data_IF_911448724254
#
_entry.id   IF_911448724254
#
_cell.length_a   1.000
_cell.length_b   1.000
_cell.length_c   1.000
_cell.angle_alpha   90.00
_cell.angle_beta   90.00
_cell.angle_gamma   90.00
#
_symmetry.space_group_name_H-M   'P 1'
#
loop_
_entity.id
_entity.type
_entity.pdbx_description
1 polymer ?
#
# COMPACT_ATOMS: atom_id res chain seq x y z
N UNK A 1 29.28 -11.05 20.71
CA UNK A 1 29.49 -11.79 19.18
C UNK A 1 28.79 -12.24 18.86
N UNK A 2 26.95 -13.09 19.64
CA UNK A 2 25.51 -12.99 19.29
C UNK A 2 24.89 -11.97 18.55
N UNK A 3 24.81 -10.77 18.98
CA UNK A 3 24.01 -9.60 18.57
C UNK A 3 24.79 -9.14 17.43
N UNK A 4 26.16 -9.64 16.89
CA UNK A 4 26.60 -8.89 15.73
C UNK A 4 26.19 -10.38 14.40
N UNK A 5 25.82 -11.46 14.92
CA UNK A 5 25.48 -12.33 14.21
C UNK A 5 23.73 -12.12 13.77
N UNK A 6 22.81 -11.94 14.79
CA UNK A 6 21.45 -11.70 14.49
C UNK A 6 21.10 -10.26 13.89
N UNK A 7 21.87 -9.61 14.20
CA UNK A 7 22.26 -8.30 13.36
C UNK A 7 22.08 -8.83 11.60
N UNK A 8 22.99 -9.45 11.31
CA UNK A 8 23.72 -9.91 9.92
C UNK A 8 22.08 -10.73 9.39
N UNK A 9 21.29 -10.91 9.56
CA UNK A 9 20.22 -12.25 8.97
C UNK A 9 19.16 -11.10 8.99
N UNK A 10 19.42 -10.06 9.13
CA UNK A 10 18.14 -8.71 8.61
C UNK A 10 18.70 -7.50 7.58
N UNK A 11 20.05 -8.44 7.24
CA UNK A 11 20.98 -7.99 6.33
C UNK A 11 20.38 -8.88 4.75
N UNK A 12 20.35 -8.24 4.06
CA UNK A 12 19.81 -8.65 2.39
C UNK A 12 20.01 -7.69 1.30
N UNK A 13 20.36 -8.75 -0.11
CA UNK A 13 20.02 -7.74 -0.90
C UNK A 13 18.97 -8.18 -1.76
N UNK A 14 18.71 -6.87 -1.87
CA UNK A 14 17.48 -6.43 -2.84
C UNK A 14 17.32 -6.15 -4.51
N UNK A 15 17.15 -6.61 -5.44
CA UNK A 15 16.65 -5.42 -6.65
C UNK A 15 15.26 -5.50 -7.31
N UNK A 16 14.88 -4.57 -7.15
CA UNK A 16 13.34 -4.15 -7.99
C UNK A 16 13.79 -3.36 -8.78
N UNK A 17 13.16 -3.76 -10.19
CA UNK A 17 12.61 -3.26 -11.65
C UNK A 17 11.30 -3.21 -11.86
N UNK A 18 11.09 -1.75 -12.09
CA UNK A 18 9.45 -1.64 -12.58
C UNK A 18 9.57 -0.91 -13.92
N UNK A 19 8.87 -1.79 -14.72
CA UNK A 19 8.30 -1.14 -16.19
C UNK A 19 7.27 -1.31 -16.28
N UNK A 20 7.00 0.14 -17.41
CA UNK A 20 5.63 0.74 -17.00
C UNK A 20 4.94 1.51 -18.26
N UNK A 21 4.16 1.39 -18.68
CA UNK A 21 3.36 2.20 -19.51
C UNK A 21 1.97 2.62 -19.16
N UNK A 22 1.14 3.50 -19.69
CA UNK A 22 0.10 4.60 -19.37
C UNK A 22 -0.56 4.89 -20.88
N UNK A 23 -2.19 5.17 -20.53
CA UNK A 23 -2.59 5.76 -21.94
C UNK A 23 -3.23 6.42 -20.79
N UNK A 24 -4.17 7.85 -21.11
CA UNK A 24 -4.38 8.96 -20.70
C UNK A 24 -5.62 9.38 -22.03
N UNK A 25 -6.77 9.30 -21.79
CA UNK A 25 -7.82 10.19 -22.54
C UNK A 25 -8.40 11.02 -21.34
N UNK A 26 -8.70 12.22 -21.97
CA UNK A 26 -9.33 13.47 -21.54
C UNK A 26 -10.44 13.62 -22.36
N UNK A 27 -11.83 13.90 -21.98
CA UNK A 27 -12.84 14.64 -22.75
C UNK A 27 -13.74 15.62 -21.80
N UNK A 28 -14.06 16.69 -22.59
CA UNK A 28 -15.33 17.42 -22.27
C UNK A 28 -16.60 17.53 -22.73
N UNK A 29 -17.21 16.40 -22.02
CA UNK A 29 -18.67 16.40 -22.65
C UNK A 29 -19.57 17.59 -21.94
N UNK A 30 -20.26 18.61 -23.21
CA UNK A 30 -20.67 20.02 -22.75
C UNK A 30 -19.81 20.36 -22.21
N UNK A 31 -20.37 21.76 -21.45
CA UNK A 31 -19.56 23.00 -20.70
C UNK A 31 -19.01 22.25 -19.79
N UNK A 32 -19.95 22.01 -18.95
CA UNK A 32 -19.70 21.73 -17.35
C UNK A 32 -18.98 20.20 -17.20
N UNK A 33 -19.04 19.11 -17.53
CA UNK A 33 -18.36 17.76 -17.69
C UNK A 33 -17.11 17.40 -18.17
N UNK A 34 -16.26 17.04 -17.30
CA UNK A 34 -15.12 16.98 -17.49
C UNK A 34 -14.87 15.27 -17.67
N UNK A 35 -14.65 14.20 -17.79
CA UNK A 35 -13.73 12.78 -17.90
C UNK A 35 -12.54 12.87 -17.96
N UNK A 36 -12.01 12.00 -17.18
CA UNK A 36 -10.47 11.77 -17.22
C UNK A 36 -10.71 10.17 -16.73
N UNK A 37 -9.88 9.35 -17.97
CA UNK A 37 -10.09 8.08 -17.50
C UNK A 37 -8.52 7.80 -18.32
N UNK A 38 -7.95 7.04 -17.61
CA UNK A 38 -6.38 6.46 -17.70
C UNK A 38 -6.18 4.60 -17.39
N UNK A 39 -5.12 3.85 -17.78
CA UNK A 39 -4.64 2.65 -17.86
C UNK A 39 -3.50 2.74 -17.90
N UNK A 40 -2.97 2.62 -16.35
CA UNK A 40 -1.58 2.02 -16.24
C UNK A 40 -1.07 0.52 -16.28
N UNK A 41 -0.31 -0.26 -17.16
CA UNK A 41 0.10 -1.06 -16.81
C UNK A 41 1.50 -1.27 -16.05
N UNK A 42 1.94 -1.83 -14.82
CA UNK A 42 3.59 -2.43 -14.26
C UNK A 42 3.42 -3.83 -14.47
N UNK A 43 5.32 -3.87 -14.74
CA UNK A 43 5.49 -5.23 -15.05
C UNK A 43 6.56 -5.00 -13.71
N UNK A 44 6.29 -5.76 -12.70
CA UNK A 44 7.70 -5.41 -11.26
C UNK A 44 8.44 -6.82 -11.41
N UNK A 45 9.44 -7.15 -11.62
CA UNK A 45 10.57 -8.21 -11.43
C UNK A 45 11.66 -7.42 -10.12
N UNK A 46 11.28 -8.58 -9.02
CA UNK A 46 12.24 -8.86 -8.28
C UNK A 46 13.27 -9.95 -8.36
N UNK A 47 14.57 -9.94 -7.95
CA UNK A 47 15.77 -10.63 -7.24
C UNK A 47 15.87 -10.11 -5.88
N UNK A 48 16.30 -11.87 -5.09
CA UNK A 48 16.69 -11.06 -3.55
C UNK A 48 17.49 -12.24 -3.06
N UNK A 49 18.02 -12.15 -2.01
CA UNK A 49 18.73 -13.23 -1.10
C UNK A 49 19.03 -12.75 -0.07
N UNK A 50 18.86 -13.31 0.53
CA UNK A 50 19.03 -13.20 2.38
C UNK A 50 19.84 -14.04 2.93
N UNK A 51 19.49 -14.59 4.71
CA UNK A 51 20.77 -14.97 5.00
C UNK A 51 19.63 -15.55 6.00
N UNK A 52 19.82 -16.99 6.39
CA UNK A 52 19.45 -17.89 7.38
C UNK A 52 20.57 -17.77 8.70
N UNK A 53 19.92 -17.00 9.99
CA UNK A 53 20.55 -17.19 11.52
C UNK A 53 20.09 -18.75 12.12
N UNK A 54 20.99 -19.20 12.62
CA UNK A 54 20.80 -20.17 13.82
C UNK A 54 21.71 -20.10 14.10
N UNK A 55 20.56 -19.77 16.31
CA UNK A 55 21.31 -19.07 17.51
C UNK A 55 22.37 -20.43 17.75
N UNK A 56 21.96 -21.49 17.72
CA UNK A 56 22.69 -23.24 18.36
C UNK A 56 23.93 -22.75 17.98
N UNK A 57 24.15 -22.61 16.79
CA UNK A 57 25.46 -22.61 16.03
C UNK A 57 26.30 -21.43 15.72
N UNK A 58 25.61 -20.35 16.18
CA UNK A 58 25.91 -19.10 16.12
C UNK A 58 26.36 -18.80 14.67
N UNK A 59 25.69 -19.17 13.50
CA UNK A 59 25.94 -19.22 11.88
C UNK A 59 25.00 -18.23 11.35
N UNK A 60 25.12 -17.84 10.51
CA UNK A 60 24.69 -17.25 9.33
C UNK A 60 25.16 -17.27 7.85
N UNK A 61 24.09 -18.26 7.61
CA UNK A 61 24.62 -18.62 5.75
C UNK A 61 23.73 -18.00 5.02
N UNK A 62 23.62 -17.79 3.48
CA UNK A 62 23.19 -17.55 2.89
C UNK A 62 21.99 -18.53 2.03
N UNK A 63 20.74 -17.30 2.00
CA UNK A 63 19.48 -17.92 1.23
C UNK A 63 20.07 -18.30 -0.22
N UNK A 64 19.52 -18.95 -1.23
CA UNK A 64 19.37 -19.37 -2.49
C UNK A 64 19.35 -17.73 -3.26
N UNK A 65 19.41 -17.82 -4.59
CA UNK A 65 18.85 -16.46 -5.11
C UNK A 65 17.46 -16.84 -5.41
N UNK A 66 16.42 -16.09 -5.04
CA UNK A 66 14.77 -15.90 -5.47
C UNK A 66 14.77 -14.82 -6.51
N UNK A 67 13.56 -15.36 -7.69
CA UNK A 67 13.27 -14.79 -8.46
C UNK A 67 11.94 -14.11 -8.03
N UNK A 68 10.99 -13.26 -8.28
CA UNK A 68 9.61 -13.29 -8.78
C UNK A 68 8.76 -12.20 -9.83
N UNK A 69 8.07 -12.00 -10.49
CA UNK A 69 7.95 -11.07 -11.27
C UNK A 69 6.08 -11.55 -11.27
N UNK A 70 5.60 -9.83 -11.94
CA UNK A 70 3.93 -9.82 -12.03
C UNK A 70 3.72 -8.78 -12.70
N UNK A 71 2.77 -8.62 -13.29
CA UNK A 71 1.75 -8.03 -13.48
C UNK A 71 0.66 -6.92 -13.11
N UNK A 72 0.47 -5.76 -13.21
CA UNK A 72 -0.49 -5.06 -12.49
C UNK A 72 -1.15 -3.77 -13.73
N UNK A 73 -2.28 -3.92 -13.52
CA UNK A 73 -3.41 -3.04 -14.23
C UNK A 73 -3.90 -2.45 -13.24
N UNK A 74 -3.56 -0.80 -13.55
CA UNK A 74 -4.14 0.17 -12.51
C UNK A 74 -4.70 1.45 -13.12
N UNK A 75 -6.08 0.91 -13.31
CA UNK A 75 -7.15 1.69 -13.78
C UNK A 75 -7.63 3.11 -13.05
N UNK A 76 -7.84 4.25 -13.94
CA UNK A 76 -8.58 5.68 -13.08
C UNK A 76 -10.04 6.00 -13.67
N UNK A 77 -11.15 6.34 -13.39
CA UNK A 77 -11.49 7.23 -13.79
C UNK A 77 -12.02 8.53 -13.38
N UNK A 78 -11.98 9.66 -13.80
CA UNK A 78 -12.68 10.86 -12.53
C UNK A 78 -13.18 11.75 -13.72
N UNK A 79 -14.16 11.95 -12.94
CA UNK A 79 -15.36 12.75 -13.70
C UNK A 79 -15.43 14.09 -13.16
N UNK A 80 -15.58 15.28 -13.27
CA UNK A 80 -15.74 16.82 -12.81
C UNK A 80 -16.53 17.49 -12.99
N UNK A 81 -18.46 17.88 -12.27
CA UNK A 81 -19.13 18.21 -12.84
C UNK A 81 -19.07 19.88 -12.19
N UNK A 82 -19.02 20.61 -12.85
CA UNK A 82 -19.51 22.21 -12.96
C UNK A 82 -20.78 22.03 -13.14
N UNK A 83 -21.90 21.93 -12.16
CA UNK A 83 -22.83 21.79 -11.80
C UNK A 83 -23.65 23.89 -12.19
N UNK A 84 -22.55 24.67 -11.35
CA UNK A 84 -22.69 25.46 -11.73
C UNK A 84 -21.83 26.88 -11.77
N UNK A 85 -21.31 27.85 -11.63
CA UNK A 85 -20.34 28.69 -10.95
C UNK A 85 -19.84 28.18 -9.44
N UNK A 86 -20.67 28.35 -8.64
CA UNK A 86 -20.35 28.21 -7.40
C UNK A 86 -20.47 26.61 -7.16
N UNK A 87 -20.81 25.64 -7.42
CA UNK A 87 -21.23 24.32 -6.92
C UNK A 87 -20.96 23.03 -8.20
N UNK A 88 -19.57 22.31 -8.32
CA UNK A 88 -19.31 21.37 -8.32
C UNK A 88 -19.12 19.99 -7.55
N UNK A 89 -19.14 18.90 -8.44
CA UNK A 89 -19.71 17.67 -8.00
C UNK A 89 -17.83 16.89 -8.40
N UNK A 90 -17.33 15.92 -7.73
CA UNK A 90 -16.34 15.28 -8.26
C UNK A 90 -16.48 13.51 -7.73
N UNK A 91 -16.17 13.25 -8.83
CA UNK A 91 -16.21 11.92 -8.57
C UNK A 91 -14.85 10.55 -8.66
N UNK A 92 -14.15 9.86 -8.39
CA UNK A 92 -13.18 9.20 -8.83
C UNK A 92 -13.51 7.92 -8.57
N UNK A 93 -12.73 6.85 -8.98
CA UNK A 93 -12.37 5.39 -9.12
C UNK A 93 -10.85 5.36 -9.61
N UNK A 94 -10.32 5.00 -8.77
CA UNK A 94 -8.94 4.30 -8.86
C UNK A 94 -8.35 3.06 -8.27
N UNK A 95 -7.61 2.83 -9.15
CA UNK A 95 -6.69 1.40 -8.21
C UNK A 95 -5.53 1.46 -8.22
N UNK A 96 -4.91 1.48 -7.06
CA UNK A 96 -3.56 1.07 -6.58
C UNK A 96 -3.35 -0.13 -5.90
N UNK A 97 -1.51 -0.27 -6.01
CA UNK A 97 -1.23 -0.98 -5.13
C UNK A 97 0.40 -0.77 -4.21
N UNK A 98 -0.25 -1.68 -2.92
CA UNK A 98 1.07 -1.78 -2.54
C UNK A 98 2.09 -2.80 -2.29
N UNK A 99 3.17 -2.31 -2.41
CA UNK A 99 4.14 -3.61 -2.82
C UNK A 99 4.69 -4.22 -1.42
N UNK A 100 5.05 -5.27 -1.29
CA UNK A 100 5.61 -5.65 0.17
C UNK A 100 6.82 -5.54 0.22
N UNK A 101 6.57 -5.60 1.76
CA UNK A 101 8.79 -4.97 1.92
C UNK A 101 9.63 -6.29 1.51
N UNK A 102 10.63 -5.75 1.30
CA UNK A 102 11.53 -6.18 0.88
C UNK A 102 11.87 -7.76 1.87
N UNK A 103 11.92 -7.29 3.13
CA UNK A 103 12.22 -8.21 4.64
C UNK A 103 11.11 -8.88 4.68
N UNK A 104 9.96 -8.56 4.31
CA UNK A 104 9.07 -9.55 4.03
C UNK A 104 8.92 -11.04 2.82
N UNK A 105 9.20 -10.25 1.76
CA UNK A 105 9.75 -11.30 0.53
C UNK A 105 11.24 -12.22 0.86
N UNK A 106 12.12 -11.53 1.80
CA UNK A 106 13.11 -12.76 1.66
C UNK A 106 13.12 -13.97 1.99
N UNK A 107 13.37 -14.96 1.66
CA UNK A 107 12.88 -16.23 2.84
C UNK A 107 13.94 -16.89 3.41
N UNK A 108 14.51 -15.66 4.70
CA UNK A 108 15.55 -16.05 5.62
C UNK A 108 15.04 -16.84 6.71
N UNK A 109 15.39 -17.16 7.16
CA UNK A 109 14.83 -18.14 8.27
C UNK A 109 15.89 -17.43 9.48
N UNK A 110 14.98 -16.94 10.70
CA UNK A 110 15.75 -16.51 11.79
C UNK A 110 14.70 -17.62 13.02
N UNK A 111 15.88 -18.28 13.91
CA UNK A 111 15.76 -19.55 15.13
C UNK A 111 16.07 -18.95 16.25
N UNK A 112 15.27 -18.59 16.67
CA UNK A 112 15.10 -17.97 18.42
C UNK A 112 15.12 -19.32 19.44
N UNK A 113 16.31 -20.26 19.42
CA UNK A 113 16.07 -21.34 20.98
C UNK A 113 15.90 -20.85 21.75
N UNK A 114 16.17 -19.56 22.24
CA UNK A 114 16.30 -19.53 23.74
C UNK A 114 14.50 -18.79 24.05
N UNK A 115 13.76 -18.19 22.97
CA UNK A 115 12.37 -17.80 22.69
C UNK A 115 11.61 -18.75 22.21
N UNK A 116 11.98 -19.88 21.77
CA UNK A 116 11.16 -20.94 21.25
C UNK A 116 10.47 -20.47 20.35
N UNK A 117 10.85 -19.89 19.22
CA UNK A 117 10.54 -18.84 18.16
C UNK A 117 11.07 -19.06 16.70
N UNK A 118 10.81 -18.69 15.96
CA UNK A 118 10.62 -19.04 14.73
C UNK A 118 10.10 -18.25 13.72
N UNK A 119 10.87 -17.36 12.50
CA UNK A 119 10.74 -16.76 12.10
C UNK A 119 10.99 -16.68 10.21
N UNK A 120 9.98 -16.95 9.94
CA UNK A 120 10.46 -16.94 8.09
C UNK A 120 9.86 -16.19 6.98
N UNK A 121 10.60 -15.41 6.02
CA UNK A 121 10.13 -14.54 5.17
C UNK A 121 9.50 -15.32 3.96
N UNK A 122 8.31 -14.64 2.71
CA UNK A 122 7.52 -15.30 2.33
C UNK A 122 7.67 -14.94 1.22
N UNK A 123 8.24 -15.62 -0.38
CA UNK A 123 8.80 -15.30 -1.25
C UNK A 123 7.67 -15.23 -2.20
N UNK A 124 6.23 -15.78 -2.01
CA UNK A 124 5.11 -15.57 -2.63
C UNK A 124 3.78 -15.18 -2.05
N UNK A 125 4.55 -13.91 -1.63
CA UNK A 125 3.84 -12.45 -1.80
C UNK A 125 3.71 -11.32 -2.45
N UNK A 126 2.19 -11.23 -2.55
CA UNK A 126 1.75 -10.71 -3.88
C UNK A 126 1.29 -9.14 -2.88
N UNK A 127 1.28 -8.07 -4.16
CA UNK A 127 0.47 -7.05 -3.86
C UNK A 127 -0.43 -6.74 -3.19
N UNK A 128 -0.61 -5.82 -2.51
CA UNK A 128 -1.88 -5.16 -1.65
C UNK A 128 -2.28 -4.86 -3.00
N UNK A 129 -4.01 -4.97 -3.48
CA UNK A 129 -4.29 -3.99 -4.52
C UNK A 129 -5.36 -3.32 -3.68
N UNK A 130 -5.44 -2.24 -3.76
CA UNK A 130 -6.28 -0.89 -3.13
C UNK A 130 -7.61 -0.69 -4.10
N UNK A 131 -9.09 -0.67 -4.37
CA UNK A 131 -9.97 -0.32 -5.33
C UNK A 131 -10.80 0.84 -4.54
N UNK A 132 -10.30 2.21 -4.85
CA UNK A 132 -10.87 3.45 -4.07
C UNK A 132 -11.90 4.14 -5.04
N UNK A 133 -13.12 4.78 -3.92
CA UNK A 133 -14.12 5.27 -4.86
C UNK A 133 -14.10 6.21 -3.87
N UNK A 134 -14.24 7.66 -4.72
CA UNK A 134 -14.62 9.23 -3.81
C UNK A 134 -15.40 10.03 -4.58
N UNK A 135 -16.37 10.42 -3.62
CA UNK A 135 -17.18 11.41 -4.33
C UNK A 135 -17.04 12.66 -3.14
N UNK A 136 -16.86 13.50 -3.70
CA UNK A 136 -16.83 15.33 -3.53
C UNK A 136 -18.40 16.09 -4.14
N UNK A 137 -18.87 17.12 -2.94
CA UNK A 137 -19.37 18.14 -3.19
C UNK A 137 -19.05 19.69 -2.80
N UNK A 138 -18.44 20.42 -3.76
CA UNK A 138 -18.05 21.68 -3.52
C UNK A 138 -18.91 22.95 -3.66
N UNK A 139 -19.60 23.23 -2.50
CA UNK A 139 -19.73 24.73 -2.48
C UNK A 139 -19.09 25.99 -2.84
N UNK A 140 -18.88 27.04 -3.02
CA UNK A 140 -17.63 28.28 -3.27
C UNK A 140 -18.67 29.32 -2.96
N UNK A 141 -18.41 29.85 -1.61
CA UNK A 141 -19.22 31.39 -1.49
C UNK A 141 -18.62 32.09 -2.41
N UNK A 142 -19.10 33.83 -3.04
CA UNK A 142 -18.77 34.48 -3.47
C UNK A 142 -17.60 35.05 -3.03
N UNK A 143 -16.15 34.94 -3.58
CA UNK A 143 -15.42 35.62 -2.91
C UNK A 143 -15.00 35.27 -1.06
N UNK A 144 -15.49 34.16 -0.74
CA UNK A 144 -14.94 34.15 0.59
C UNK A 144 -15.24 32.86 1.26
N UNK A 145 -15.55 31.87 0.59
CA UNK A 145 -15.13 30.58 1.75
C UNK A 145 -16.04 29.43 0.83
N UNK A 146 -15.13 28.25 1.17
CA UNK A 146 -15.77 27.14 0.72
C UNK A 146 -16.43 25.96 1.91
N UNK A 147 -17.69 25.45 1.61
CA UNK A 147 -17.85 24.16 2.17
C UNK A 147 -17.50 22.92 1.24
N UNK A 148 -17.03 21.74 1.72
CA UNK A 148 -16.79 20.32 1.12
C UNK A 148 -17.61 19.79 1.97
N UNK A 149 -17.70 18.36 1.06
CA UNK A 149 -18.54 17.02 1.88
C UNK A 149 -18.18 16.25 1.00
N UNK A 150 -17.49 15.06 1.39
CA UNK A 150 -16.79 14.05 0.63
C UNK A 150 -17.40 12.74 1.33
N UNK A 151 -17.37 11.67 0.50
CA UNK A 151 -17.63 10.08 1.09
C UNK A 151 -16.50 9.87 0.22
N UNK A 152 -15.77 8.52 0.83
CA UNK A 152 -14.93 7.82 0.42
C UNK A 152 -15.09 6.23 0.82
N UNK A 153 -15.02 5.18 -0.20
CA UNK A 153 -14.61 4.00 -0.11
C UNK A 153 -13.84 3.13 -0.35
N UNK A 154 -13.30 2.71 0.10
CA UNK A 154 -11.73 1.85 -0.42
C UNK A 154 -11.99 0.42 0.01
N UNK A 155 -12.20 -0.50 -0.83
CA UNK A 155 -11.82 -2.13 -0.60
C UNK A 155 -10.55 -2.60 -0.89
N UNK A 156 -9.56 -3.20 -0.24
CA UNK A 156 -8.26 -3.70 -0.18
C UNK A 156 -8.57 -4.84 -0.30
N UNK A 157 -8.02 -5.79 -0.96
CA UNK A 157 -7.75 -7.11 -1.12
C UNK A 157 -5.71 -7.49 -1.02
N UNK A 158 -5.90 -8.74 -0.48
CA UNK A 158 -4.34 -9.28 -0.53
C UNK A 158 -3.40 -8.36 0.64
N UNK A 159 -4.59 -8.29 1.81
CA UNK A 159 -3.31 -7.74 2.61
C UNK A 159 -3.12 -8.63 3.16
N UNK A 160 -1.47 -7.78 3.90
CA UNK A 160 -0.38 -8.30 4.55
C UNK A 160 -0.25 -8.23 5.67
N UNK A 161 -0.33 -9.47 6.58
CA UNK A 161 -0.13 -9.32 7.61
C UNK A 161 0.52 -10.43 8.20
N UNK A 162 1.42 -10.35 9.74
CA UNK A 162 1.87 -11.44 10.31
C UNK A 162 1.21 -12.48 10.40
N UNK A 163 1.20 -13.77 10.29
CA UNK A 163 0.47 -14.85 10.56
C UNK A 163 1.69 -15.80 11.53
N UNK A 164 0.74 -15.75 12.92
CA UNK A 164 1.32 -16.51 14.22
C UNK A 164 0.31 -18.19 14.32
N UNK A 165 1.28 -18.85 14.06
CA UNK A 165 1.41 -20.02 14.54
C UNK A 165 1.61 -20.49 15.57
N UNK A 166 0.99 -21.49 16.53
CA UNK A 166 1.64 -22.34 17.56
C UNK A 166 2.00 -23.58 17.94
N UNK A 167 2.79 -23.99 18.48
CA UNK A 167 3.13 -25.75 17.89
C UNK A 167 3.19 -25.76 16.50
N UNK A 168 4.42 -25.29 16.20
CA UNK A 168 5.13 -25.24 14.62
C UNK A 168 6.16 -26.55 14.39
N UNK A 169 5.72 -27.35 13.71
CA UNK A 169 7.22 -27.79 13.98
C UNK A 169 7.98 -27.86 12.45
N UNK A 170 9.48 -27.33 12.35
CA UNK A 170 10.27 -26.81 11.56
C UNK A 170 11.62 -27.77 11.73
N UNK A 171 12.05 -28.75 10.47
CA UNK A 171 13.31 -29.48 10.76
C UNK A 171 12.98 -30.55 11.68
N UNK A 172 12.20 -30.81 11.93
CA UNK A 172 12.02 -32.10 13.06
C UNK A 172 11.68 -31.14 14.59
N UNK A 173 11.76 -29.95 14.92
CA UNK A 173 11.96 -29.12 16.32
C UNK A 173 10.76 -28.36 16.43
N UNK A 174 9.90 -28.37 17.62
CA UNK A 174 8.93 -28.47 18.16
C UNK A 174 8.85 -26.60 18.50
N UNK A 175 8.27 -25.28 17.26
CA UNK A 175 8.88 -24.22 17.85
C UNK A 175 7.14 -23.68 18.63
N UNK A 176 7.05 -22.99 20.07
CA UNK A 176 5.97 -22.63 20.47
C UNK A 176 5.64 -21.34 19.63
N UNK A 177 6.63 -20.27 18.56
CA UNK A 177 5.97 -19.27 18.11
C UNK A 177 6.44 -19.33 16.35
N UNK A 178 5.53 -19.78 15.38
CA UNK A 178 6.32 -19.42 14.54
C UNK A 178 5.39 -18.46 13.56
N UNK A 179 6.49 -16.97 13.05
CA UNK A 179 5.78 -15.79 12.21
C UNK A 179 6.36 -15.97 10.84
N UNK A 180 5.07 -15.62 10.06
CA UNK A 180 5.39 -15.57 8.67
C UNK A 180 4.39 -14.41 8.24
N UNK A 181 5.02 -13.29 7.30
CA UNK A 181 4.22 -12.49 6.35
C UNK A 181 3.17 -12.84 5.18
N UNK A 182 2.03 -12.88 5.24
CA UNK A 182 0.94 -13.81 4.49
C UNK A 182 -0.22 -13.15 4.17
N UNK A 183 -0.75 -12.95 2.89
CA UNK A 183 -2.01 -12.12 1.98
C UNK A 183 -3.01 -12.39 2.44
N UNK A 184 -3.41 -11.84 3.44
CA UNK A 184 -4.16 -12.24 4.70
C UNK A 184 -5.77 -11.72 4.35
N UNK A 185 -7.11 -12.17 3.37
CA UNK A 185 -8.06 -11.36 3.22
C UNK A 185 -8.29 -10.03 2.76
N UNK A 186 -9.63 -9.41 2.99
CA UNK A 186 -9.29 -8.24 2.58
C UNK A 186 -10.05 -7.46 4.03
N UNK A 187 -9.85 -6.18 3.16
CA UNK A 187 -10.69 -4.91 4.31
C UNK A 187 -11.31 -4.29 3.55
N UNK A 188 -12.40 -3.66 4.08
CA UNK A 188 -13.19 -2.62 3.68
C UNK A 188 -13.28 -1.07 4.69
N UNK A 189 -13.16 0.32 3.92
CA UNK A 189 -13.47 1.30 5.07
C UNK A 189 -13.70 2.08 4.12
N UNK A 190 -14.73 2.80 4.95
CA UNK A 190 -15.27 3.97 4.39
C UNK A 190 -15.48 5.62 5.26
N UNK A 191 -15.40 6.28 4.71
CA UNK A 191 -15.93 7.48 5.96
C UNK A 191 -16.31 8.67 4.85
N UNK A 192 -16.68 9.80 5.75
CA UNK A 192 -17.21 11.09 5.61
C UNK A 192 -16.54 12.47 5.71
N UNK A 193 -16.30 13.51 4.96
CA UNK A 193 -15.11 14.18 5.08
C UNK A 193 -16.05 15.01 4.78
N UNK A 194 -16.26 16.30 6.00
CA UNK A 194 -16.52 18.05 5.78
C UNK A 194 -15.86 18.93 6.14
N UNK A 195 -15.41 19.59 5.18
CA UNK A 195 -14.11 20.71 4.90
C UNK A 195 -15.06 22.08 5.10
N UNK A 196 -15.22 22.86 5.63
CA UNK A 196 -15.09 24.78 5.82
C UNK A 196 -13.93 25.86 5.95
N UNK A 197 -14.26 26.58 4.89
CA UNK A 197 -13.02 27.25 4.73
C UNK A 197 -13.74 28.54 4.62
N UNK A 198 -13.65 29.61 5.24
CA UNK A 198 -13.88 31.37 5.19
C UNK A 198 -13.10 32.02 5.50
N UNK A 199 -12.52 33.20 4.48
CA UNK A 199 -11.59 34.43 4.93
C UNK A 199 -12.29 35.21 5.98
N UNK A 200 -12.15 36.08 6.78
CA UNK A 200 -12.34 36.52 8.29
C UNK A 200 -12.21 37.88 7.95
N UNK A 201 -11.60 38.03 6.36
CA UNK A 201 -11.12 40.04 6.06
C UNK A 201 -12.52 40.73 6.20
N UNK A 202 -13.46 40.07 6.33
CA UNK A 202 -14.97 41.11 6.96
C UNK A 202 -14.92 41.53 7.80
N UNK A 203 -14.24 40.79 9.03
CA UNK A 203 -14.28 41.44 10.56
C UNK A 203 -12.91 42.24 10.69
N UNK A 204 -11.83 41.69 10.33
CA UNK A 204 -10.79 42.82 10.07
C UNK A 204 -9.68 42.69 8.81
N UNK A 205 -9.15 43.57 8.52
CA UNK A 205 -8.50 43.30 7.40
C UNK A 205 -6.91 42.53 7.47
N UNK A 206 -6.57 42.63 8.41
CA UNK A 206 -5.58 41.41 9.09
C UNK A 206 -6.00 40.05 8.51
N UNK A 207 -7.13 39.55 9.25
CA UNK A 207 -7.26 38.18 8.97
C UNK A 207 -8.10 38.20 7.24
N UNK A 208 -7.72 38.83 6.47
CA UNK A 208 -7.55 38.46 4.95
C UNK A 208 -6.19 37.65 4.46
N UNK A 209 -6.52 36.49 3.36
CA UNK A 209 -6.25 35.62 3.37
C UNK A 209 -6.76 35.32 1.70
#
# INVERSE_FOLDING_TARGET
>A
KEQVQAELVENFEARETVSSGYVRFDHKFASDINLMAGLRMEHTSLRYTGRNYDDETDKTTKTGRMTNSYVNFLPSILVKWDVNDDFKIRGSYTQTLSRPKYSALVPSVNINRGDNEIKIGNSDLKPTISYNFDLSADYYFKSVGLVSAGFFYKKIDDFIVDQVLTNYEYQGTEYTRFTQPKNAGNANLWGLEFSYQRDFGFIAPALKY
#
